data_IF_327779054222
#
_entry.id   IF_327779054222
#
_cell.length_a   1.000
_cell.length_b   1.000
_cell.length_c   1.000
_cell.angle_alpha   90.00
_cell.angle_beta   90.00
_cell.angle_gamma   90.00
#
_symmetry.space_group_name_H-M   'P 1'
#
loop_
_entity.id
_entity.type
_entity.pdbx_description
1 polymer ?
#
# COMPACT_ATOMS: atom_id res chain seq x y z
N UNK A 1 -56.00 15.79 -65.54
CA UNK A 1 -55.31 17.00 -64.84
C UNK A 1 -56.02 17.19 -63.67
N UNK A 2 -57.14 16.99 -62.99
CA UNK A 2 -57.38 17.56 -61.58
C UNK A 2 -56.96 16.12 -60.50
N UNK A 3 -56.02 14.83 -61.04
CA UNK A 3 -55.81 13.70 -60.28
C UNK A 3 -54.52 14.25 -60.12
N UNK A 4 -53.64 15.18 -61.24
CA UNK A 4 -52.19 15.43 -61.24
C UNK A 4 -51.77 16.57 -59.78
N UNK A 5 -52.84 17.47 -59.58
CA UNK A 5 -52.56 18.69 -58.74
C UNK A 5 -52.92 18.00 -57.44
N UNK A 6 -53.41 17.18 -57.28
CA UNK A 6 -53.81 16.53 -55.69
C UNK A 6 -52.87 16.01 -55.30
N UNK A 7 -51.98 14.98 -55.83
CA UNK A 7 -50.21 14.20 -55.71
C UNK A 7 -49.15 15.77 -55.75
N UNK A 8 -49.79 16.98 -56.36
CA UNK A 8 -48.47 18.11 -55.82
C UNK A 8 -48.93 18.69 -54.68
N UNK A 9 -49.91 18.59 -53.80
CA UNK A 9 -50.37 19.23 -52.72
C UNK A 9 -49.73 18.81 -50.98
N UNK A 10 -49.43 16.98 -51.52
CA UNK A 10 -48.88 16.70 -50.68
C UNK A 10 -47.20 16.61 -50.62
N UNK A 11 -46.85 17.36 -50.91
CA UNK A 11 -45.23 18.02 -51.16
C UNK A 11 -44.61 19.04 -50.42
N UNK A 12 -45.61 19.99 -49.79
CA UNK A 12 -44.99 20.98 -48.96
C UNK A 12 -44.33 20.77 -47.93
N UNK A 13 -43.45 20.59 -47.80
CA UNK A 13 -42.37 21.20 -46.75
C UNK A 13 -42.59 20.44 -45.36
N UNK A 14 -42.16 19.45 -45.10
CA UNK A 14 -41.38 19.00 -43.58
C UNK A 14 -40.13 19.43 -44.31
N UNK A 15 -39.88 20.75 -43.92
CA UNK A 15 -38.45 21.16 -42.92
C UNK A 15 -37.87 20.74 -41.88
N UNK A 16 -37.09 18.90 -42.11
CA UNK A 16 -36.45 18.40 -41.40
C UNK A 16 -36.09 19.74 -40.88
N UNK A 17 -36.03 20.29 -39.67
CA UNK A 17 -35.24 21.45 -38.66
C UNK A 17 -34.03 19.93 -38.02
N UNK A 18 -32.56 19.82 -38.88
CA UNK A 18 -31.87 19.21 -38.04
C UNK A 18 -31.55 19.64 -37.03
N UNK A 19 -31.68 19.32 -35.96
CA UNK A 19 -31.10 19.36 -34.59
C UNK A 19 -29.77 19.33 -33.93
N UNK A 20 -29.22 20.29 -34.80
CA UNK A 20 -27.82 20.18 -34.06
C UNK A 20 -27.31 20.51 -32.88
N UNK A 21 -26.93 19.62 -32.18
CA UNK A 21 -27.06 19.35 -30.93
C UNK A 21 -25.50 19.88 -30.47
N UNK A 22 -25.85 20.91 -29.36
CA UNK A 22 -24.36 21.53 -28.50
C UNK A 22 -24.08 20.10 -27.62
N UNK A 23 -23.04 19.65 -27.58
CA UNK A 23 -22.53 19.08 -26.18
C UNK A 23 -21.47 19.81 -25.48
N UNK A 24 -21.27 19.99 -24.59
CA UNK A 24 -20.25 20.70 -23.87
C UNK A 24 -19.84 19.62 -22.55
N UNK A 25 -18.64 19.81 -22.22
CA UNK A 25 -18.25 18.78 -21.20
C UNK A 25 -16.34 19.32 -20.47
N UNK A 26 -16.05 18.61 -19.44
CA UNK A 26 -14.88 18.82 -18.81
C UNK A 26 -14.30 17.06 -19.21
N UNK A 27 -12.78 17.30 -20.00
CA UNK A 27 -11.95 15.75 -19.48
C UNK A 27 -11.09 16.13 -18.99
N UNK A 28 -11.11 14.80 -17.83
CA UNK A 28 -10.30 14.62 -16.72
C UNK A 28 -9.13 13.53 -16.70
N UNK A 29 -8.12 13.43 -15.93
CA UNK A 29 -7.11 12.82 -15.35
C UNK A 29 -7.99 11.55 -14.56
N UNK A 30 -8.28 10.32 -14.79
CA UNK A 30 -8.92 9.41 -14.03
C UNK A 30 -7.79 9.34 -12.63
N UNK A 31 -6.77 9.64 -12.42
CA UNK A 31 -6.01 9.70 -10.93
C UNK A 31 -5.34 10.79 -10.64
N UNK A 32 -5.47 11.45 -11.62
CA UNK A 32 -4.99 13.12 -10.58
C UNK A 32 -6.08 13.96 -10.23
N UNK A 33 -6.87 13.85 -11.19
CA UNK A 33 -8.22 14.69 -10.95
C UNK A 33 -7.81 16.17 -11.97
N UNK A 34 -6.95 16.01 -12.41
CA UNK A 34 -6.34 17.46 -13.33
C UNK A 34 -7.13 17.63 -14.83
N UNK A 35 -7.30 18.00 -15.24
CA UNK A 35 -7.81 18.63 -16.65
C UNK A 35 -6.91 18.02 -17.47
N UNK A 36 -7.28 17.41 -18.17
CA UNK A 36 -6.70 16.71 -20.00
C UNK A 36 -6.86 17.81 -21.02
N UNK A 37 -5.52 18.61 -21.00
CA UNK A 37 -5.42 19.62 -21.95
C UNK A 37 -4.99 19.10 -23.67
N UNK A 38 -6.19 19.39 -24.47
CA UNK A 38 -5.77 19.13 -25.71
C UNK A 38 -6.17 17.40 -26.58
N UNK A 39 -7.22 16.71 -25.16
CA UNK A 39 -7.54 15.73 -25.56
C UNK A 39 -8.61 15.61 -26.99
N UNK A 40 -8.52 14.78 -27.47
CA UNK A 40 -9.55 14.80 -28.68
C UNK A 40 -10.61 14.54 -28.41
N UNK A 41 -11.79 15.10 -28.93
CA UNK A 41 -13.20 14.95 -28.70
C UNK A 41 -13.94 14.99 -30.12
N UNK A 42 -14.35 13.92 -30.49
CA UNK A 42 -14.92 13.21 -32.51
C UNK A 42 -16.11 12.59 -32.54
N UNK A 43 -17.12 13.17 -32.97
CA UNK A 43 -17.96 12.45 -33.03
C UNK A 43 -17.59 11.08 -34.21
N UNK A 44 -18.12 10.51 -33.69
CA UNK A 44 -17.89 8.67 -34.30
C UNK A 44 -18.23 8.29 -35.82
N UNK A 45 -17.69 7.77 -37.01
CA UNK A 45 -17.63 7.89 -38.04
C UNK A 45 -17.98 8.96 -38.91
N UNK A 46 -17.18 10.33 -38.04
CA UNK A 46 -17.50 11.56 -39.17
C UNK A 46 -15.92 12.09 -39.39
N UNK A 47 -15.51 13.22 -39.85
CA UNK A 47 -14.56 13.89 -39.37
C UNK A 47 -14.76 15.03 -38.35
N UNK A 48 -15.87 15.39 -38.12
CA UNK A 48 -16.31 15.55 -36.90
C UNK A 48 -15.99 15.91 -35.47
N UNK A 49 -14.98 17.09 -35.26
CA UNK A 49 -13.84 16.89 -34.38
C UNK A 49 -13.56 18.30 -33.37
N UNK A 50 -13.50 17.98 -31.96
CA UNK A 50 -12.41 19.31 -31.21
C UNK A 50 -11.70 18.73 -30.54
N UNK A 51 -10.98 19.81 -29.77
CA UNK A 51 -9.76 19.41 -28.82
C UNK A 51 -10.29 20.86 -27.27
N UNK A 52 -10.06 19.81 -26.49
CA UNK A 52 -9.90 20.35 -24.99
C UNK A 52 -9.13 21.60 -25.07
N UNK A 53 -9.84 22.73 -24.02
CA UNK A 53 -8.99 23.82 -23.99
C UNK A 53 -8.31 23.79 -22.36
N UNK A 54 -7.54 24.77 -21.88
CA UNK A 54 -6.44 24.56 -20.73
C UNK A 54 -7.28 23.98 -19.26
N UNK A 55 -8.44 24.30 -18.90
CA UNK A 55 -9.32 23.74 -18.36
C UNK A 55 -9.93 22.41 -18.61
N UNK A 56 -9.15 21.61 -19.85
CA UNK A 56 -10.01 20.52 -20.06
C UNK A 56 -11.32 20.56 -20.75
N UNK A 57 -11.62 21.63 -20.95
CA UNK A 57 -13.37 21.79 -21.41
C UNK A 57 -13.35 22.02 -22.99
N UNK A 58 -14.36 21.46 -23.61
CA UNK A 58 -14.47 21.38 -24.91
C UNK A 58 -16.13 21.65 -25.50
N UNK A 59 -16.41 21.91 -26.76
CA UNK A 59 -17.91 22.26 -26.87
C UNK A 59 -17.87 21.61 -28.79
N UNK A 60 -18.63 20.93 -28.59
CA UNK A 60 -18.77 20.02 -30.09
C UNK A 60 -20.30 20.29 -30.28
N UNK A 61 -20.63 20.23 -31.54
CA UNK A 61 -21.88 20.51 -32.64
C UNK A 61 -21.65 18.95 -33.28
N UNK A 62 -23.26 18.33 -32.81
CA UNK A 62 -23.13 16.57 -33.18
C UNK A 62 -24.43 16.95 -33.93
N UNK A 63 -24.54 15.97 -34.62
CA UNK A 63 -26.00 15.55 -35.71
C UNK A 63 -27.32 15.23 -35.23
N UNK A 64 -27.65 14.76 -33.97
CA UNK A 64 -28.62 14.09 -33.21
C UNK A 64 -28.14 13.33 -32.01
N UNK A 65 -29.13 13.05 -31.41
CA UNK A 65 -29.24 12.41 -30.58
C UNK A 65 -28.34 10.74 -30.14
N UNK A 66 -28.60 10.06 -31.26
CA UNK A 66 -27.97 8.68 -31.62
C UNK A 66 -26.51 8.95 -32.07
N UNK A 67 -25.63 9.95 -31.86
CA UNK A 67 -24.89 10.14 -32.58
C UNK A 67 -23.81 9.97 -31.06
N UNK A 68 -22.43 8.99 -31.35
CA UNK A 68 -21.40 8.69 -30.40
C UNK A 68 -20.28 9.43 -30.75
N UNK A 69 -19.78 10.03 -29.21
CA UNK A 69 -18.25 10.93 -29.40
C UNK A 69 -17.62 10.05 -28.92
N UNK A 70 -16.38 9.82 -29.12
CA UNK A 70 -14.64 9.19 -28.91
C UNK A 70 -14.04 10.24 -28.77
N UNK A 71 -13.22 9.76 -27.33
CA UNK A 71 -13.10 10.71 -25.89
C UNK A 71 -10.95 9.90 -26.25
N UNK A 72 -10.08 10.96 -26.98
CA UNK A 72 -9.15 10.00 -26.94
C UNK A 72 -8.00 11.27 -26.53
N UNK A 73 -6.88 10.51 -25.72
CA UNK A 73 -5.50 11.20 -25.61
C UNK A 73 -4.25 10.57 -25.38
N UNK A 74 -3.10 11.02 -25.75
CA UNK A 74 -2.31 10.78 -25.82
C UNK A 74 -1.82 9.66 -24.49
N UNK A 75 -0.86 8.31 -24.68
CA UNK A 75 -1.24 7.73 -23.37
C UNK A 75 -2.38 7.51 -22.81
N UNK A 76 -3.60 6.98 -23.17
CA UNK A 76 -5.02 7.09 -22.34
C UNK A 76 -5.72 6.59 -22.87
N UNK A 77 -6.69 5.59 -22.31
CA UNK A 77 -7.40 4.66 -23.18
C UNK A 77 -8.45 5.27 -23.47
N UNK A 78 -9.02 5.31 -24.68
CA UNK A 78 -10.25 6.26 -25.68
C UNK A 78 -11.96 5.29 -25.00
N UNK A 79 -12.30 6.52 -24.59
CA UNK A 79 -13.90 6.12 -24.23
C UNK A 79 -14.25 6.57 -25.03
N UNK A 80 -16.09 5.76 -25.58
CA UNK A 80 -16.85 6.35 -26.76
C UNK A 80 -18.10 6.27 -26.12
N UNK A 81 -18.93 7.47 -26.04
CA UNK A 81 -20.21 7.91 -24.93
C UNK A 81 -21.65 8.20 -26.27
N UNK A 82 -22.02 6.93 -26.19
CA UNK A 82 -23.72 7.86 -26.76
C UNK A 82 -24.40 8.97 -26.15
N UNK A 83 -24.59 9.87 -26.95
CA UNK A 83 -24.91 11.35 -26.49
C UNK A 83 -26.23 11.37 -25.93
N UNK A 84 -27.84 10.30 -26.46
CA UNK A 84 -28.88 10.76 -25.69
C UNK A 84 -29.11 11.73 -25.96
N UNK A 85 -30.40 12.55 -24.78
CA UNK A 85 -30.67 13.63 -24.95
C UNK A 85 -29.51 14.12 -23.65
N UNK A 86 -28.59 14.12 -23.44
CA UNK A 86 -27.63 15.16 -22.99
C UNK A 86 -27.02 16.27 -23.39
N UNK A 87 -26.67 16.83 -23.03
CA UNK A 87 -25.97 18.20 -23.37
C UNK A 87 -24.75 18.86 -22.86
N UNK A 88 -24.62 17.48 -21.91
CA UNK A 88 -23.30 18.31 -20.89
C UNK A 88 -22.84 16.86 -20.31
N UNK A 89 -21.47 16.40 -20.69
CA UNK A 89 -21.10 15.08 -20.53
C UNK A 89 -19.47 15.03 -20.39
N UNK A 90 -19.08 15.20 -18.60
CA UNK A 90 -17.70 15.08 -18.11
C UNK A 90 -17.21 13.96 -18.14
N UNK A 91 -15.82 13.92 -19.27
CA UNK A 91 -15.38 12.10 -19.09
C UNK A 91 -14.27 12.09 -18.28
N UNK A 92 -13.50 10.89 -18.02
CA UNK A 92 -12.18 10.43 -17.17
C UNK A 92 -11.95 9.78 -18.18
N UNK A 93 -10.82 9.99 -18.71
CA UNK A 93 -9.81 9.12 -19.32
C UNK A 93 -8.82 8.79 -18.46
N UNK A 94 -8.45 6.91 -18.23
CA UNK A 94 -7.61 6.61 -17.64
C UNK A 94 -6.54 6.27 -18.34
N UNK A 95 -4.76 6.58 -18.12
CA UNK A 95 -4.14 6.30 -18.79
C UNK A 95 -3.82 4.81 -19.20
N UNK A 96 -3.29 4.45 -20.41
CA UNK A 96 -2.54 3.29 -20.73
C UNK A 96 -1.88 2.80 -20.28
N UNK A 97 -2.16 1.83 -19.17
CA UNK A 97 -0.88 1.42 -18.12
C UNK A 97 -0.95 -0.10 -19.06
N UNK A 98 0.73 -0.25 -19.25
CA UNK A 98 0.80 -1.51 -20.03
C UNK A 98 1.34 -2.61 -18.63
N UNK A 99 0.43 -3.35 -19.21
CA UNK A 99 0.30 -4.69 -17.66
C UNK A 99 1.59 -5.07 -17.77
N UNK A 100 3.14 -5.15 -18.28
CA UNK A 100 4.41 -5.16 -17.82
C UNK A 100 4.37 -3.76 -16.68
N UNK A 101 4.51 -2.61 -17.19
CA UNK A 101 4.44 -1.41 -16.41
C UNK A 101 3.67 -1.66 -15.32
N UNK A 102 3.03 -1.82 -15.72
CA UNK A 102 1.31 -2.39 -14.07
C UNK A 102 2.44 -3.26 -13.22
N UNK A 103 2.78 -4.47 -13.81
CA UNK A 103 3.56 -5.22 -12.74
C UNK A 103 5.04 -4.24 -11.99
N UNK A 104 5.26 -3.88 -13.15
CA UNK A 104 7.11 -3.35 -12.29
C UNK A 104 5.87 -2.31 -11.65
N UNK A 105 5.30 -1.31 -11.67
CA UNK A 105 4.70 0.10 -10.83
C UNK A 105 4.48 -0.74 -10.02
N UNK A 106 3.20 -1.48 -9.67
CA UNK A 106 2.56 -2.12 -8.75
C UNK A 106 3.56 -3.23 -7.51
N UNK A 107 4.49 -3.96 -8.13
CA UNK A 107 5.44 -4.68 -7.33
C UNK A 107 6.21 -3.64 -6.70
N UNK A 108 6.06 -2.02 -7.40
CA UNK A 108 7.22 -1.03 -6.51
C UNK A 108 6.29 -0.22 -5.53
N UNK A 109 4.84 -0.46 -5.79
CA UNK A 109 4.07 0.56 -5.30
C UNK A 109 2.80 -0.08 -4.13
N UNK A 110 2.62 -1.09 -3.96
CA UNK A 110 2.59 -1.52 -2.50
C UNK A 110 4.01 -2.25 -1.57
N UNK A 111 3.64 -1.18 -0.62
CA UNK A 111 4.98 -2.07 0.52
C UNK A 111 4.80 -2.94 1.27
N UNK A 112 5.57 -3.67 1.85
CA UNK A 112 5.06 -4.36 3.05
C UNK A 112 4.78 -3.98 4.11
N UNK A 113 3.77 -3.93 5.29
CA UNK A 113 3.16 -3.32 5.88
C UNK A 113 4.35 -3.90 7.19
N UNK A 114 5.07 -3.07 7.83
CA UNK A 114 5.76 -2.95 8.82
C UNK A 114 4.54 -2.70 10.56
N UNK A 115 4.36 -3.74 10.67
CA UNK A 115 3.27 -4.23 11.81
C UNK A 115 3.73 -4.25 13.12
N UNK A 116 3.19 -3.37 14.35
CA UNK A 116 3.45 -3.24 15.35
C UNK A 116 5.32 -3.53 16.01
N UNK A 117 5.89 -2.62 15.20
CA UNK A 117 7.43 -2.54 16.06
C UNK A 117 7.22 -1.85 17.45
N UNK A 118 7.18 -2.46 18.13
CA UNK A 118 7.61 -1.82 19.82
C UNK A 118 8.72 -2.18 20.17
N UNK A 119 9.49 -0.85 20.41
CA UNK A 119 11.15 -0.78 20.98
C UNK A 119 11.01 -0.26 22.80
N UNK A 120 11.78 -1.02 23.47
CA UNK A 120 11.75 -1.32 24.83
C UNK A 120 13.46 -0.76 24.97
N UNK A 121 13.42 -0.01 26.11
CA UNK A 121 14.62 0.38 26.53
C UNK A 121 15.57 0.62 28.39
N UNK A 122 16.01 0.05 28.04
CA UNK A 122 16.46 -0.64 29.37
C UNK A 122 17.86 -0.18 29.74
N UNK A 123 17.83 0.68 30.29
CA UNK A 123 19.00 1.56 30.92
C UNK A 123 19.56 1.16 31.69
N UNK A 124 21.32 1.24 32.47
CA UNK A 124 21.24 0.66 33.71
C UNK A 124 21.21 1.33 35.25
N UNK A 125 20.95 2.52 34.36
CA UNK A 125 19.87 4.01 35.35
C UNK A 125 19.50 4.62 35.16
N UNK A 126 18.26 5.83 35.65
CA UNK A 126 17.83 6.70 34.84
C UNK A 126 18.89 7.70 33.92
N UNK A 127 18.07 7.75 32.74
CA UNK A 127 19.17 8.10 31.64
C UNK A 127 17.89 8.81 30.86
N UNK A 128 18.25 10.10 29.84
CA UNK A 128 17.39 10.48 28.70
C UNK A 128 18.20 9.73 27.78
N UNK A 129 16.94 9.34 26.14
CA UNK A 129 17.34 9.13 25.41
C UNK A 129 16.81 9.52 24.48
N UNK A 130 17.36 9.54 23.18
CA UNK A 130 16.94 9.58 22.01
C UNK A 130 17.16 8.95 21.18
N UNK A 131 15.75 8.67 20.31
CA UNK A 131 15.28 7.88 19.31
C UNK A 131 15.24 8.08 18.05
N UNK A 132 15.88 8.20 16.99
CA UNK A 132 15.17 8.70 15.31
C UNK A 132 15.25 6.95 14.72
N UNK A 133 14.00 6.88 13.77
CA UNK A 133 13.46 6.07 13.32
C UNK A 133 14.16 6.26 11.60
N UNK A 134 14.99 5.28 11.08
CA UNK A 134 15.79 5.22 9.88
C UNK A 134 14.84 4.14 8.97
N UNK A 135 13.59 4.74 8.31
CA UNK A 135 13.07 3.99 7.29
C UNK A 135 13.10 4.29 5.81
N UNK A 136 13.59 3.47 5.09
CA UNK A 136 13.40 3.94 3.49
C UNK A 136 11.93 3.13 2.90
N UNK A 137 10.75 4.63 3.43
CA UNK A 137 9.55 3.87 3.92
C UNK A 137 8.81 4.99 4.39
N UNK A 138 7.27 5.20 4.51
CA UNK A 138 6.71 5.98 5.52
C UNK A 138 6.32 5.62 6.48
N UNK A 139 6.41 6.22 7.75
CA UNK A 139 6.01 6.37 8.87
C UNK A 139 4.51 6.52 8.98
N UNK A 140 3.52 5.74 9.17
CA UNK A 140 1.85 5.80 9.06
C UNK A 140 1.20 6.28 10.45
N UNK A 141 1.48 5.20 11.41
CA UNK A 141 1.44 5.81 13.18
C UNK A 141 2.54 5.55 14.11
N UNK A 142 2.56 6.05 15.17
CA UNK A 142 3.50 6.05 16.22
C UNK A 142 2.99 6.65 17.77
N UNK A 143 3.56 6.11 18.33
CA UNK A 143 2.68 6.22 19.84
C UNK A 143 4.22 6.11 20.94
N UNK A 144 4.51 7.11 21.65
CA UNK A 144 3.30 8.76 21.59
C UNK A 144 3.90 9.31 20.55
N UNK A 145 3.04 11.00 20.40
CA UNK A 145 3.37 11.32 18.96
C UNK A 145 4.62 11.30 18.70
N UNK A 146 5.17 11.57 17.35
CA UNK A 146 6.58 11.27 16.75
C UNK A 146 6.49 12.26 15.93
N UNK A 147 7.92 13.19 15.81
CA UNK A 147 8.32 13.93 14.69
C UNK A 147 9.46 14.08 14.15
N UNK A 148 10.74 13.98 14.88
CA UNK A 148 11.55 13.57 14.39
C UNK A 148 12.69 12.38 15.01
N UNK A 149 12.40 12.68 16.05
CA UNK A 149 12.91 11.46 16.98
C UNK A 149 11.97 11.56 18.07
N UNK A 150 12.05 10.44 19.16
CA UNK A 150 11.46 10.91 20.31
C UNK A 150 12.59 10.52 21.29
N UNK A 151 12.18 11.72 22.12
CA UNK A 151 13.29 11.98 23.67
C UNK A 151 12.39 11.76 24.43
N UNK A 152 13.22 10.96 25.38
CA UNK A 152 12.96 9.76 26.69
C UNK A 152 13.35 10.02 27.78
N UNK A 153 12.74 10.08 28.89
CA UNK A 153 13.72 9.50 30.00
C UNK A 153 13.38 8.16 30.48
N UNK A 154 14.35 7.43 30.21
CA UNK A 154 14.32 5.94 30.18
C UNK A 154 15.10 5.10 32.00
N UNK A 155 13.93 4.61 32.57
CA UNK A 155 14.48 3.83 33.60
C UNK A 155 15.25 2.43 33.74
N UNK A 156 15.21 1.80 34.18
CA UNK A 156 15.95 0.29 34.83
C UNK A 156 14.44 -0.78 34.09
N UNK A 157 13.46 -0.22 34.96
CA UNK A 157 11.90 -0.96 34.95
C UNK A 157 11.69 -1.29 33.33
N UNK A 158 12.64 -0.11 32.41
CA UNK A 158 11.90 -0.50 31.24
C UNK A 158 10.86 1.25 30.81
N UNK A 159 10.22 1.24 31.97
CA UNK A 159 9.27 2.61 32.20
C UNK A 159 9.93 3.62 31.27
N UNK A 160 9.21 4.83 30.51
CA UNK A 160 9.81 6.01 29.93
C UNK A 160 8.70 6.83 30.70
N UNK A 161 9.81 8.22 30.47
CA UNK A 161 8.53 9.62 30.12
C UNK A 161 8.54 10.27 29.15
N UNK A 162 7.99 10.35 28.27
CA UNK A 162 8.13 11.13 26.90
C UNK A 162 8.11 12.42 27.32
N UNK A 163 9.01 13.58 26.82
CA UNK A 163 9.64 14.39 27.61
C UNK A 163 8.67 15.44 26.59
N UNK A 164 7.90 15.58 25.36
CA UNK A 164 6.95 16.01 24.66
C UNK A 164 5.70 16.06 25.81
N UNK A 165 5.06 14.98 26.12
CA UNK A 165 3.52 15.34 26.76
C UNK A 165 4.17 14.98 28.45
N UNK A 166 5.32 14.70 28.85
CA UNK A 166 5.07 14.48 30.10
C UNK A 166 4.92 13.14 30.57
N UNK A 167 3.97 12.34 29.62
CA UNK A 167 3.39 11.02 30.08
C UNK A 167 4.06 9.99 30.31
N UNK A 168 3.78 9.02 31.07
CA UNK A 168 4.79 7.83 31.31
C UNK A 168 3.98 6.23 29.65
N UNK A 169 4.78 5.92 29.31
CA UNK A 169 5.20 4.65 28.59
C UNK A 169 5.81 3.24 29.09
N UNK A 170 5.50 2.36 28.11
CA UNK A 170 6.23 1.11 28.80
C UNK A 170 7.04 0.84 27.63
N UNK A 171 6.60 1.70 26.35
CA UNK A 171 7.29 1.25 25.38
C UNK A 171 7.31 2.31 23.91
N UNK A 172 8.32 2.52 22.68
CA UNK A 172 7.82 3.51 21.76
C UNK A 172 7.40 2.46 20.33
N UNK A 173 6.42 3.19 19.76
CA UNK A 173 5.91 1.97 19.44
C UNK A 173 5.99 3.29 17.50
N UNK A 174 6.06 2.27 16.85
CA UNK A 174 5.15 2.74 15.12
C UNK A 174 4.74 1.82 14.28
N UNK A 175 4.15 2.01 13.30
CA UNK A 175 4.33 1.18 11.61
C UNK A 175 4.71 2.13 11.02
N UNK A 176 4.48 1.26 9.78
CA UNK A 176 4.89 2.12 8.04
C UNK A 176 4.95 1.25 7.15
N UNK A 177 5.02 1.61 6.19
CA UNK A 177 5.35 1.25 4.55
C UNK A 177 6.67 1.05 4.17
N UNK A 178 7.16 -0.16 3.86
CA UNK A 178 8.54 -0.55 3.62
C UNK A 178 8.43 -1.53 2.09
N UNK A 179 8.97 -0.45 1.13
CA UNK A 179 9.29 -1.31 0.20
C UNK A 179 10.36 -2.59 0.10
N UNK A 180 10.08 -3.77 -0.12
CA UNK A 180 10.88 -5.07 -0.59
C UNK A 180 11.08 -5.09 -2.01
N UNK A 181 12.59 -5.27 -2.37
CA UNK A 181 12.78 -6.28 -3.70
C UNK A 181 12.12 -7.95 -3.44
N UNK A 182 11.61 -8.16 -4.54
CA UNK A 182 11.37 -9.61 -4.61
C UNK A 182 11.65 -10.28 -4.38
N UNK A 183 13.18 -10.15 -4.52
CA UNK A 183 14.91 -10.99 -3.92
C UNK A 183 15.08 -11.14 -2.59
N UNK A 184 14.29 -10.49 -1.69
CA UNK A 184 13.97 -10.21 -0.37
C UNK A 184 13.18 -11.25 0.25
N UNK A 185 12.34 -11.87 -0.68
CA UNK A 185 10.88 -12.89 -0.49
C UNK A 185 11.69 -13.72 -0.74
N UNK A 186 12.99 -14.22 -0.93
CA UNK A 186 13.09 -15.64 -1.32
C UNK A 186 14.11 -16.19 -0.02
N UNK A 187 13.36 -17.42 0.12
CA UNK A 187 13.48 -17.74 1.40
C UNK A 187 14.54 -19.19 1.17
N UNK A 188 15.23 -19.66 1.98
CA UNK A 188 15.88 -20.64 2.41
C UNK A 188 15.92 -21.58 3.17
N UNK A 189 15.17 -21.07 4.00
CA UNK A 189 15.46 -21.75 5.32
C UNK A 189 13.70 -20.90 5.88
N UNK A 190 12.98 -21.87 6.96
CA UNK A 190 12.19 -21.04 7.96
C UNK A 190 11.54 -21.94 9.07
N UNK A 191 10.22 -21.55 9.09
CA UNK A 191 9.19 -22.66 9.56
C UNK A 191 7.93 -22.46 9.18
N UNK A 192 7.94 -24.03 9.13
CA UNK A 192 6.34 -24.28 8.88
C UNK A 192 5.41 -24.99 9.75
N UNK A 193 4.41 -24.00 10.46
CA UNK A 193 3.75 -24.25 11.61
C UNK A 193 2.14 -24.21 11.22
N UNK A 194 1.73 -25.35 11.94
CA UNK A 194 0.06 -25.81 12.02
C UNK A 194 -0.23 -24.58 13.29
N UNK A 195 -1.44 -23.89 12.70
CA UNK A 195 -2.19 -22.69 13.83
C UNK A 195 -1.90 -22.81 15.17
N UNK A 196 -2.66 -24.57 15.48
CA UNK A 196 -2.57 -24.74 16.82
C UNK A 196 -1.50 -25.23 17.07
N UNK A 197 -0.90 -25.07 16.52
CA UNK A 197 0.63 -24.68 17.06
C UNK A 197 1.72 -23.76 17.28
N UNK A 198 1.43 -22.89 16.81
CA UNK A 198 1.90 -21.56 17.05
C UNK A 198 1.94 -21.02 18.04
N UNK A 199 1.27 -20.75 19.07
CA UNK A 199 1.25 -20.55 20.74
C UNK A 199 2.96 -21.46 21.39
N UNK A 200 2.89 -22.24 20.99
CA UNK A 200 4.17 -23.17 21.69
C UNK A 200 4.76 -22.94 21.15
N UNK A 201 5.16 -22.82 19.70
CA UNK A 201 6.45 -22.27 18.82
C UNK A 201 6.59 -21.10 19.19
N UNK A 202 5.61 -19.75 19.25
CA UNK A 202 7.10 -18.47 19.54
C UNK A 202 7.27 -18.68 21.10
N UNK A 203 6.21 -19.06 22.25
CA UNK A 203 6.70 -19.14 23.46
C UNK A 203 8.48 -19.86 23.74
N UNK A 204 8.17 -20.83 22.55
CA UNK A 204 9.72 -21.33 22.54
C UNK A 204 11.00 -20.63 22.19
N UNK A 205 10.93 -20.16 20.83
CA UNK A 205 11.49 -19.78 19.96
C UNK A 205 11.85 -17.78 20.41
N UNK A 206 11.08 -17.66 20.68
CA UNK A 206 11.24 -16.03 21.48
C UNK A 206 11.93 -16.19 22.89
N UNK A 207 12.03 -17.06 23.80
CA UNK A 207 12.81 -17.17 24.92
C UNK A 207 14.00 -17.76 24.79
N UNK A 208 14.39 -18.54 23.53
CA UNK A 208 15.37 -18.32 23.17
C UNK A 208 16.12 -17.54 22.70
N UNK A 209 15.58 -16.69 21.63
CA UNK A 209 16.27 -15.29 20.99
C UNK A 209 16.88 -14.80 22.60
N UNK A 210 16.00 -14.48 23.33
CA UNK A 210 16.37 -13.80 24.41
C UNK A 210 14.95 -12.49 24.63
N UNK A 211 13.97 -12.51 24.27
CA UNK A 211 12.90 -12.28 24.31
C UNK A 211 12.12 -12.08 26.14
N UNK A 212 12.08 -11.23 26.93
CA UNK A 212 11.87 -11.08 28.13
C UNK A 212 10.10 -11.77 28.44
N UNK A 213 9.89 -12.27 29.39
CA UNK A 213 8.26 -12.63 29.75
C UNK A 213 6.95 -11.49 29.38
N UNK A 214 7.53 -10.00 29.72
CA UNK A 214 6.76 -9.06 29.07
C UNK A 214 6.49 -8.86 27.82
N UNK A 215 7.95 -8.48 26.80
CA UNK A 215 7.86 -8.53 25.57
C UNK A 215 7.61 -9.78 25.13
N UNK A 216 7.96 -10.86 25.16
CA UNK A 216 7.37 -12.45 24.41
C UNK A 216 5.83 -12.36 24.42
N UNK A 217 5.11 -11.95 26.09
CA UNK A 217 3.92 -11.90 25.62
C UNK A 217 2.94 -10.68 24.98
N UNK A 218 3.42 -9.35 25.31
CA UNK A 218 2.96 -8.35 23.89
C UNK A 218 3.20 -8.93 22.67
N UNK A 219 4.03 -9.43 22.10
CA UNK A 219 4.65 -10.39 20.99
C UNK A 219 3.34 -10.90 20.61
N UNK A 220 3.11 -12.13 21.42
CA UNK A 220 2.18 -13.13 20.98
C UNK A 220 0.62 -13.05 21.37
N UNK A 221 0.28 -11.82 21.98
CA UNK A 221 -1.23 -11.85 22.14
C UNK A 221 -1.46 -10.69 20.82
N UNK A 222 -0.10 -9.81 20.33
CA UNK A 222 -0.49 -9.33 19.06
C UNK A 222 -0.83 -10.24 17.69
N UNK A 223 -0.34 -11.19 17.64
CA UNK A 223 0.52 -11.93 16.38
C UNK A 223 -0.11 -12.94 16.31
N UNK A 224 -0.58 -14.11 17.38
CA UNK A 224 -1.18 -15.40 17.44
C UNK A 224 -2.50 -15.04 17.26
N UNK A 225 -3.46 -14.33 17.45
CA UNK A 225 -4.83 -14.32 16.84
C UNK A 225 -5.00 -14.37 15.30
N UNK A 226 -4.19 -13.76 15.01
CA UNK A 226 -4.30 -13.66 13.63
C UNK A 226 -3.48 -15.41 12.91
N UNK A 227 -2.35 -15.67 13.18
CA UNK A 227 -2.04 -17.02 12.99
C UNK A 227 -2.41 -18.28 13.31
N UNK A 228 -3.16 -17.95 14.68
CA UNK A 228 -3.97 -19.29 15.10
C UNK A 228 -4.80 -20.15 14.46
N UNK A 229 -5.54 -19.13 13.16
CA UNK A 229 -6.70 -19.32 12.30
C UNK A 229 -6.04 -19.90 11.63
N UNK A 230 -4.74 -19.91 11.29
CA UNK A 230 -4.18 -20.47 9.47
C UNK A 230 -4.09 -22.58 9.74
N UNK A 231 -4.24 -22.90 8.71
CA UNK A 231 -3.88 -24.15 8.55
C UNK A 231 -2.47 -24.51 8.93
N UNK A 232 -1.83 -23.65 7.79
CA UNK A 232 0.13 -23.89 8.30
C UNK A 232 -0.11 -22.30 8.15
N UNK A 233 1.06 -21.89 8.31
CA UNK A 233 1.79 -20.74 9.08
C UNK A 233 3.64 -21.08 8.37
N UNK A 234 3.96 -19.85 7.13
CA UNK A 234 5.84 -20.29 7.29
C UNK A 234 5.82 -18.96 8.29
N UNK A 235 6.95 -18.98 8.32
CA UNK A 235 7.41 -17.93 9.72
C UNK A 235 9.27 -18.20 9.43
N UNK A 236 9.63 -17.02 9.57
CA UNK A 236 10.88 -16.39 9.01
C UNK A 236 11.18 -15.41 10.06
N UNK A 237 12.00 -15.24 10.66
CA UNK A 237 12.54 -14.12 11.79
C UNK A 237 13.50 -13.26 11.24
N UNK A 238 13.41 -12.32 10.75
CA UNK A 238 14.83 -11.30 10.70
C UNK A 238 15.31 -11.01 12.19
N UNK A 239 16.31 -11.22 12.21
CA UNK A 239 16.85 -10.93 13.65
C UNK A 239 17.95 -9.97 13.13
N UNK A 240 18.63 -8.97 14.46
CA UNK A 240 19.84 -7.90 14.66
C UNK A 240 20.01 -8.09 13.24
N UNK A 241 21.46 -7.61 12.07
CA UNK A 241 21.58 -7.29 11.11
C UNK A 241 20.28 -7.20 9.88
N UNK A 242 19.50 -8.69 9.77
CA UNK A 242 18.93 -9.06 9.11
C UNK A 242 17.65 -7.96 9.09
N UNK A 243 17.05 -7.45 9.82
CA UNK A 243 16.67 -6.44 10.72
C UNK A 243 16.80 -5.19 10.02
N UNK A 244 17.79 -4.68 9.55
CA UNK A 244 18.34 -3.55 8.90
C UNK A 244 17.97 -3.30 7.68
N UNK A 245 17.55 -4.56 7.14
CA UNK A 245 16.18 -4.92 5.95
C UNK A 245 15.34 -4.08 5.93
N UNK A 246 14.90 -3.92 7.36
CA UNK A 246 13.06 -3.21 7.51
C UNK A 246 13.52 -1.85 7.59
N UNK A 247 14.40 -1.47 9.08
CA UNK A 247 14.49 -0.34 9.27
C UNK A 247 15.59 -0.15 10.28
N UNK A 248 16.20 1.23 10.43
CA UNK A 248 17.28 0.95 11.56
C UNK A 248 16.99 1.99 12.44
N UNK A 249 17.48 2.18 13.79
CA UNK A 249 17.23 2.76 14.73
C UNK A 249 18.18 3.63 15.20
N UNK A 250 18.79 5.10 14.80
CA UNK A 250 19.53 5.57 15.41
C UNK A 250 19.48 6.45 17.10
N UNK A 251 20.09 5.79 17.55
CA UNK A 251 19.82 5.99 19.21
C UNK A 251 21.48 6.64 20.19
N UNK A 252 20.71 7.42 20.81
CA UNK A 252 21.69 8.35 21.44
C UNK A 252 21.43 8.19 23.16
N UNK A 253 21.77 7.84 24.54
CA UNK A 253 23.58 7.20 24.18
C UNK A 253 23.18 5.71 23.52
N UNK A 254 24.43 5.77 22.78
CA UNK A 254 24.29 4.41 21.93
C UNK A 254 23.83 3.12 22.64
N UNK A 255 22.74 1.73 22.56
CA UNK A 255 22.96 0.82 23.75
C UNK A 255 24.05 -0.21 23.16
N UNK A 256 24.44 -0.66 24.32
CA UNK A 256 25.50 -1.76 24.82
C UNK A 256 25.04 -2.92 24.20
N UNK A 257 23.39 -3.22 24.56
CA UNK A 257 23.09 -4.60 23.38
C UNK A 257 21.93 -4.19 22.63
N UNK A 258 22.05 -4.79 21.47
CA UNK A 258 20.74 -4.30 20.70
C UNK A 258 20.03 -5.92 20.29
N UNK A 259 18.70 -6.24 20.67
CA UNK A 259 17.83 -6.78 20.03
C UNK A 259 16.39 -6.44 19.52
N UNK A 260 16.81 -6.89 18.07
CA UNK A 260 15.72 -6.16 17.06
C UNK A 260 15.39 -8.05 16.18
N UNK A 261 13.96 -8.23 16.22
CA UNK A 261 13.22 -9.06 15.70
C UNK A 261 12.23 -8.70 14.73
N UNK A 262 12.22 -9.14 13.72
CA UNK A 262 11.53 -8.71 12.91
C UNK A 262 10.73 -10.29 12.29
N UNK A 263 9.46 -10.81 12.66
CA UNK A 263 8.62 -11.79 12.02
C UNK A 263 7.82 -11.14 11.11
N UNK A 264 8.59 -12.35 9.76
CA UNK A 264 7.39 -12.88 8.27
C UNK A 264 6.62 -13.70 8.46
N UNK A 265 5.62 -14.08 8.35
CA UNK A 265 4.68 -15.01 7.97
C UNK A 265 3.69 -14.80 6.87
N UNK A 266 3.50 -16.09 6.35
CA UNK A 266 2.77 -16.75 5.15
C UNK A 266 1.53 -17.65 5.46
N UNK A 267 0.50 -17.11 5.39
CA UNK A 267 -0.36 -18.03 5.48
C UNK A 267 -0.36 -19.51 4.64
N UNK A 268 -0.53 -20.38 4.92
CA UNK A 268 0.34 -21.86 3.88
C UNK A 268 -1.39 -23.03 3.80
N UNK A 269 -1.93 -23.41 2.70
CA UNK A 269 -2.59 -24.23 2.28
C UNK A 269 -2.80 -25.43 2.98
N UNK A 270 -1.06 -26.26 2.99
CA UNK A 270 -0.49 -27.51 3.21
C UNK A 270 1.13 -26.77 3.44
N UNK A 271 1.76 -28.12 4.39
CA UNK A 271 2.88 -28.40 5.01
C UNK A 271 3.61 -28.24 4.08
N UNK A 272 5.07 -27.72 3.89
CA UNK A 272 6.24 -27.77 3.10
C UNK A 272 7.13 -28.03 3.65
N UNK A 273 8.18 -28.99 2.98
CA UNK A 273 9.27 -29.28 4.30
C UNK A 273 10.21 -28.06 3.86
N UNK A 274 10.62 -27.19 4.77
CA UNK A 274 12.08 -26.46 4.64
C UNK A 274 12.75 -26.19 5.67
N UNK A 275 14.04 -26.57 5.45
CA UNK A 275 15.09 -26.82 6.55
C UNK A 275 14.93 -25.23 7.50
N UNK A 276 15.11 -25.72 8.71
CA UNK A 276 14.79 -24.84 9.77
C UNK A 276 15.32 -23.96 10.16
N UNK A 277 15.48 -22.82 10.03
CA UNK A 277 16.61 -21.56 10.40
C UNK A 277 16.88 -21.53 11.92
N UNK A 278 18.22 -21.13 11.44
CA UNK A 278 19.07 -21.21 12.79
C UNK A 278 18.80 -19.79 13.47
N UNK A 279 18.28 -19.74 14.94
CA UNK A 279 17.67 -18.82 16.06
C UNK A 279 18.88 -18.15 16.76
N UNK A 280 19.39 -17.17 16.50
CA UNK A 280 20.95 -16.61 17.91
C UNK A 280 20.11 -16.87 19.12
N UNK A 281 20.61 -16.66 20.24
CA UNK A 281 20.32 -16.40 21.26
C UNK A 281 21.28 -15.26 22.16
N UNK A 282 20.44 -14.01 22.47
CA UNK A 282 21.00 -13.11 22.82
C UNK A 282 21.57 -13.18 24.48
N UNK A 283 22.50 -12.67 24.69
CA UNK A 283 22.85 -11.92 26.21
C UNK A 283 22.63 -10.40 26.65
N UNK A 284 21.73 -9.94 27.27
CA UNK A 284 21.75 -8.87 28.09
C UNK A 284 22.84 -7.86 28.41
N UNK A 285 23.18 -6.68 28.00
CA UNK A 285 24.70 -6.42 28.70
C UNK A 285 24.21 -4.81 28.88
N UNK A 286 24.73 -4.31 29.44
CA UNK A 286 24.66 -2.47 29.87
C UNK A 286 22.76 -2.07 29.35
N UNK A 287 23.11 -0.57 28.79
CA UNK A 287 21.99 -0.28 28.15
C UNK A 287 21.29 -1.15 27.03
N UNK A 288 20.42 -1.73 27.28
CA UNK A 288 19.78 -2.64 26.15
C UNK A 288 18.60 -2.54 25.30
N UNK A 289 18.65 -2.38 24.10
CA UNK A 289 17.66 -2.04 23.39
C UNK A 289 16.69 -3.05 22.82
N UNK A 290 15.73 -3.94 23.17
CA UNK A 290 14.71 -4.45 22.22
C UNK A 290 14.19 -4.18 21.20
N UNK A 291 13.64 -4.42 20.61
CA UNK A 291 12.77 -3.84 18.95
C UNK A 291 11.71 -5.44 18.76
N UNK A 292 10.79 -5.50 18.82
CA UNK A 292 10.23 -6.87 17.97
C UNK A 292 8.73 -6.26 17.19
N UNK A 293 8.91 -6.50 15.89
CA UNK A 293 7.45 -6.00 15.05
C UNK A 293 7.31 -7.58 14.11
N UNK A 294 6.64 -7.23 13.17
CA UNK A 294 6.55 -8.21 11.76
C UNK A 294 5.87 -7.76 10.99
N UNK A 295 5.02 -8.56 10.10
CA UNK A 295 4.53 -8.22 8.90
C UNK A 295 3.51 -9.73 8.68
N UNK A 296 2.28 -9.79 7.99
CA UNK A 296 1.94 -10.98 6.90
C UNK A 296 2.14 -10.80 5.37
N UNK A 297 2.58 -11.64 4.83
CA UNK A 297 3.33 -11.79 3.65
C UNK A 297 2.14 -12.12 2.58
N UNK A 298 1.41 -11.28 2.52
CA UNK A 298 0.21 -11.21 1.24
C UNK A 298 0.95 -11.84 0.11
N UNK A 299 1.82 -11.37 -0.49
CA UNK A 299 2.10 -11.32 -1.80
C UNK A 299 2.95 -12.45 -1.96
N UNK A 300 3.38 -12.90 -3.51
CA UNK A 300 3.95 -14.47 -3.55
C UNK A 300 5.03 -14.14 -2.76
N UNK A 301 5.74 -15.31 -2.50
CA UNK A 301 7.33 -15.36 -1.81
C UNK A 301 8.21 -17.41 -2.40
N UNK A 302 9.56 -17.23 -2.61
CA UNK A 302 10.23 -17.96 -3.13
C UNK A 302 10.22 -18.67 -1.83
N UNK A 303 9.89 -19.90 -2.06
CA UNK A 303 10.67 -20.75 -0.70
C UNK A 303 11.68 -22.01 -1.46
N UNK A 304 12.42 -22.14 -1.27
CA UNK A 304 13.68 -23.64 -2.08
C UNK A 304 13.22 -23.77 -3.63
N UNK A 305 13.11 -22.13 -4.03
CA UNK A 305 13.16 -21.81 -6.06
C UNK A 305 11.61 -22.06 -6.45
N UNK A 306 10.73 -22.27 -5.08
CA UNK A 306 9.37 -22.65 -5.77
C UNK A 306 8.28 -21.57 -5.21
N UNK A 307 7.31 -21.14 -5.95
CA UNK A 307 6.17 -20.02 -5.55
C UNK A 307 5.46 -20.59 -4.55
N UNK A 308 5.02 -19.40 -3.72
CA UNK A 308 4.13 -20.15 -2.76
C UNK A 308 3.17 -18.87 -2.65
#
# INVERSE_FOLDING_TARGET
>A
MKLIIIILINILCSIHLSGQIVITGVVMDGTTKEPLIGANVIEKGTTNGTTTNFDGKYSIVVKDSASEIEFSYIGYLSQTILIGHQCNINIILNEIVDEKTKKIKEEKIMGIPVMKPAIYLYPKAEQDIELEIVLDGKINTTYPLYHDKWQVKAFPSGRLINKDDNLEYFYLFWEGDKYLDSKELDYKTGFVIKGDSVLHFLQKNLKHIGLSSAEMNDFIVFWLPIMQSNKYNFIYFRIGKDYDLISENKVDPKPDTQLRVFMEFKKLEAFIEVENQELPAFQRTGFSLIEWGGTEIEKEIMINNKKY
#
